data_IF_303442400939
#
_entry.id   IF_303442400939
#
_cell.length_a   1.000
_cell.length_b   1.000
_cell.length_c   1.000
_cell.angle_alpha   90.00
_cell.angle_beta   90.00
_cell.angle_gamma   90.00
#
_symmetry.space_group_name_H-M   'P 1'
#
loop_
_entity.id
_entity.type
_entity.pdbx_description
1 polymer ?
#
# COMPACT_ATOMS: atom_id res chain seq x y z
N UNK A 1 -28.60 23.61 -1.33
CA UNK A 1 -28.33 22.10 -0.28
C UNK A 1 -27.61 20.94 -1.31
N UNK A 2 -28.48 21.09 -2.86
CA UNK A 2 -28.26 19.86 -3.62
C UNK A 2 -27.48 20.06 -4.51
N UNK A 3 -26.66 21.40 -4.86
CA UNK A 3 -25.35 21.58 -5.67
C UNK A 3 -24.28 21.12 -4.85
N UNK A 4 -24.39 21.64 -3.51
CA UNK A 4 -22.85 21.48 -2.82
C UNK A 4 -22.78 19.88 -2.84
N UNK A 5 -23.76 19.12 -2.34
CA UNK A 5 -23.98 18.04 -2.39
C UNK A 5 -23.31 16.94 -3.28
N UNK A 6 -24.19 17.45 -4.86
CA UNK A 6 -23.40 17.17 -6.05
C UNK A 6 -21.76 17.27 -6.28
N UNK A 7 -21.84 19.07 -6.08
CA UNK A 7 -20.15 18.91 -6.59
C UNK A 7 -19.27 18.17 -5.39
N UNK A 8 -19.86 17.58 -4.14
CA UNK A 8 -19.14 17.17 -3.03
C UNK A 8 -19.11 15.55 -3.32
N UNK A 9 -19.92 14.84 -4.19
CA UNK A 9 -19.99 13.72 -4.55
C UNK A 9 -18.68 12.99 -5.60
N UNK A 10 -18.97 14.32 -6.71
CA UNK A 10 -18.08 14.57 -7.95
C UNK A 10 -16.77 14.63 -7.65
N UNK A 11 -16.43 15.36 -6.07
CA UNK A 11 -15.37 15.53 -6.14
C UNK A 11 -14.48 14.51 -5.20
N UNK A 12 -15.06 13.12 -4.42
CA UNK A 12 -14.98 12.25 -3.80
C UNK A 12 -14.54 11.08 -5.24
N UNK A 13 -15.33 10.90 -6.12
CA UNK A 13 -15.21 10.15 -7.12
C UNK A 13 -14.06 10.74 -7.93
N UNK A 14 -13.77 11.66 -8.38
CA UNK A 14 -12.55 12.40 -9.02
C UNK A 14 -11.11 11.99 -8.15
N UNK A 15 -11.02 12.12 -6.90
CA UNK A 15 -10.43 11.93 -5.68
C UNK A 15 -9.82 10.46 -6.41
N UNK A 16 -10.86 9.71 -5.99
CA UNK A 16 -10.57 8.38 -5.80
C UNK A 16 -10.11 7.96 -7.24
N UNK A 17 -10.70 7.87 -8.19
CA UNK A 17 -10.26 8.25 -9.63
C UNK A 17 -8.75 8.09 -9.51
N UNK A 18 -8.40 9.45 -9.59
CA UNK A 18 -6.72 9.58 -9.25
C UNK A 18 -5.90 8.91 -8.64
N UNK A 19 -6.58 8.61 -8.13
CA UNK A 19 -5.88 7.29 -6.93
C UNK A 19 -5.64 5.73 -7.80
N UNK A 20 -6.83 5.42 -8.09
CA UNK A 20 -6.96 3.94 -8.84
C UNK A 20 -5.88 4.62 -10.22
N UNK A 21 -6.02 5.20 -11.09
CA UNK A 21 -5.07 5.77 -12.13
C UNK A 21 -3.34 5.42 -11.53
N UNK A 22 -3.28 6.25 -10.87
CA UNK A 22 -1.73 6.74 -10.42
C UNK A 22 -1.46 4.84 -9.99
N UNK A 23 -2.08 4.42 -9.12
CA UNK A 23 -2.45 2.90 -8.99
C UNK A 23 -1.59 2.16 -10.37
N UNK A 24 -2.68 2.37 -11.24
CA UNK A 24 -2.18 1.37 -12.32
C UNK A 24 -1.29 1.58 -12.71
N UNK A 25 -1.14 2.79 -13.09
CA UNK A 25 0.31 3.14 -13.85
C UNK A 25 1.39 2.89 -13.25
N UNK A 26 1.37 3.10 -11.64
CA UNK A 26 2.68 2.44 -11.09
C UNK A 26 2.93 0.84 -10.97
N UNK A 27 1.74 0.25 -11.29
CA UNK A 27 1.65 -1.21 -11.04
C UNK A 27 2.21 -2.11 -12.42
N UNK A 28 2.02 -1.40 -13.59
CA UNK A 28 2.14 -1.51 -14.73
C UNK A 28 3.83 -1.46 -14.89
N UNK A 29 4.87 -0.43 -14.02
CA UNK A 29 5.95 -0.10 -14.21
C UNK A 29 6.67 -1.14 -13.53
N UNK A 30 5.78 -1.32 -12.56
CA UNK A 30 7.02 -2.00 -11.51
C UNK A 30 6.52 -3.46 -10.67
N UNK A 31 5.46 -3.72 -10.97
CA UNK A 31 4.66 -4.62 -10.67
C UNK A 31 4.57 -5.24 -8.98
N UNK A 32 4.32 -4.43 -8.42
CA UNK A 32 4.33 -4.69 -6.76
C UNK A 32 3.27 -4.48 -6.59
N UNK A 33 2.61 -5.78 -5.65
CA UNK A 33 1.11 -5.78 -5.48
C UNK A 33 0.05 -5.09 -4.59
N UNK A 34 1.46 -4.13 -3.89
CA UNK A 34 0.60 -3.01 -3.11
C UNK A 34 -0.02 -2.18 -4.11
N UNK A 35 0.57 -1.89 -5.61
CA UNK A 35 -0.41 -0.94 -6.53
C UNK A 35 -1.67 -1.31 -6.55
N UNK A 36 -1.58 -2.95 -7.00
CA UNK A 36 -3.30 -3.57 -7.31
C UNK A 36 -4.08 -3.49 -6.39
N UNK A 37 -3.74 -3.92 -5.09
CA UNK A 37 -4.54 -3.52 -3.61
C UNK A 37 -4.89 -2.53 -3.41
N UNK A 38 -4.17 -1.33 -3.43
CA UNK A 38 -4.60 -0.19 -3.36
C UNK A 38 -5.50 0.23 -4.32
N UNK A 39 -5.44 0.05 -5.67
CA UNK A 39 -6.26 0.67 -6.50
C UNK A 39 -7.55 -0.53 -6.62
N UNK A 40 -7.64 -1.44 -5.90
CA UNK A 40 -8.75 -2.54 -5.91
C UNK A 40 -10.06 -1.86 -4.35
N UNK A 41 -8.92 -1.40 -3.70
CA UNK A 41 -9.78 -0.46 -2.18
C UNK A 41 -10.07 0.96 -2.74
N UNK A 42 -9.55 1.50 -3.57
CA UNK A 42 -10.44 2.68 -4.25
C UNK A 42 -11.26 2.60 -5.35
N UNK A 43 -11.35 1.62 -5.85
CA UNK A 43 -12.34 0.53 -6.86
C UNK A 43 -13.66 0.83 -6.17
N UNK A 44 -13.58 0.26 -4.19
CA UNK A 44 -14.48 -0.19 -3.90
C UNK A 44 -15.16 0.95 -3.32
N UNK A 45 -14.62 1.95 -2.90
CA UNK A 45 -14.65 3.39 -2.39
C UNK A 45 -16.03 4.17 -3.82
N UNK A 46 -14.97 4.31 -4.54
CA UNK A 46 -15.92 4.51 -5.77
C UNK A 46 -16.93 4.07 -6.11
N UNK A 47 -17.35 2.58 -5.94
CA UNK A 47 -18.82 1.81 -6.15
C UNK A 47 -19.38 2.00 -5.06
N UNK A 48 -19.08 2.37 -3.56
CA UNK A 48 -19.32 2.78 -2.80
C UNK A 48 -20.13 4.26 -3.12
N UNK A 49 -19.60 4.93 -3.61
CA UNK A 49 -19.71 6.31 -3.33
C UNK A 49 -20.75 7.11 -4.88
N UNK A 50 -20.58 6.01 -5.85
CA UNK A 50 -21.96 5.93 -7.22
C UNK A 50 -23.28 5.50 -6.74
N UNK A 51 -23.18 4.28 -5.68
CA UNK A 51 -24.66 3.91 -4.61
C UNK A 51 -24.93 5.22 -3.88
N UNK A 52 -23.76 5.41 -2.97
CA UNK A 52 -24.58 7.08 -1.97
C UNK A 52 -25.41 7.97 -2.96
N UNK A 53 -24.44 8.32 -4.02
CA UNK A 53 -25.29 9.13 -5.34
C UNK A 53 -25.93 8.86 -5.88
N UNK A 54 -26.58 7.69 -5.94
CA UNK A 54 -27.71 7.31 -6.80
C UNK A 54 -28.80 7.23 -5.47
N UNK A 55 -28.50 7.10 -4.22
CA UNK A 55 -29.09 7.47 -3.55
C UNK A 55 -29.81 8.45 -2.82
N UNK A 56 -28.63 9.37 -3.59
CA UNK A 56 -29.06 10.63 -2.96
C UNK A 56 -30.39 11.93 -3.89
N UNK A 57 -29.76 11.44 -5.14
CA UNK A 57 -30.31 12.32 -6.62
C UNK A 57 -31.22 11.20 -6.72
N UNK A 58 -31.51 10.00 -7.08
CA UNK A 58 -32.81 9.43 -7.52
C UNK A 58 -33.87 8.71 -7.01
N UNK A 59 -35.24 9.44 -6.49
CA UNK A 59 -35.78 9.01 -5.48
C UNK A 59 -36.35 7.50 -5.41
N UNK A 60 -36.64 6.87 -6.44
CA UNK A 60 -37.30 5.47 -6.87
C UNK A 60 -35.91 4.56 -6.69
N UNK A 61 -34.41 5.08 -7.13
CA UNK A 61 -33.50 4.16 -6.90
C UNK A 61 -33.52 4.41 -4.99
N UNK A 62 -33.25 5.43 -4.05
CA UNK A 62 -33.47 5.76 -2.99
C UNK A 62 -34.35 4.37 -2.29
N UNK A 63 -35.57 4.68 -2.76
CA UNK A 63 -36.67 4.04 -2.12
C UNK A 63 -36.48 2.55 -1.88
N UNK A 64 -36.17 1.57 -3.38
CA UNK A 64 -36.01 0.31 -3.49
C UNK A 64 -34.61 0.21 -2.81
N UNK A 65 -33.32 0.61 -2.96
CA UNK A 65 -32.16 0.70 -2.37
C UNK A 65 -32.49 0.51 -0.75
N UNK A 66 -33.03 0.84 -0.52
CA UNK A 66 -33.31 1.24 1.25
C UNK A 66 -34.46 0.20 1.86
N UNK A 67 -35.39 -0.19 1.18
CA UNK A 67 -35.91 -1.17 1.53
C UNK A 67 -35.22 -2.69 0.78
N UNK A 68 -34.12 -2.66 -0.10
CA UNK A 68 -33.55 -4.14 0.00
C UNK A 68 -32.41 -3.95 0.90
N UNK A 69 -32.16 -2.95 1.43
CA UNK A 69 -31.07 -2.64 2.59
C UNK A 69 -31.70 -3.33 3.84
N UNK A 70 -33.01 -3.21 4.08
CA UNK A 70 -33.46 -3.56 5.49
C UNK A 70 -33.52 -5.08 4.76
N UNK A 71 -33.96 -5.83 3.92
CA UNK A 71 -33.51 -7.46 4.04
C UNK A 71 -32.54 -7.89 3.45
N UNK A 72 -31.77 -7.73 2.48
CA UNK A 72 -30.83 -8.08 2.57
C UNK A 72 -29.58 -6.69 2.08
N UNK A 73 -28.48 -6.50 2.34
CA UNK A 73 -27.64 -5.31 2.34
C UNK A 73 -26.19 -5.74 1.41
N UNK A 74 -26.92 -6.34 0.53
CA UNK A 74 -25.90 -7.54 -0.62
C UNK A 74 -24.53 -6.61 -0.69
N UNK A 75 -24.80 -5.60 -1.49
CA UNK A 75 -23.91 -4.20 -1.88
C UNK A 75 -22.82 -3.65 -1.20
N UNK A 76 -23.57 -3.17 0.06
CA UNK A 76 -22.78 -2.69 1.08
C UNK A 76 -21.60 -3.97 1.49
N UNK A 77 -22.68 -4.79 2.29
CA UNK A 77 -21.81 -5.77 2.38
C UNK A 77 -20.26 -6.18 1.59
N UNK A 78 -21.00 -6.94 0.05
CA UNK A 78 -19.70 -6.70 -0.80
C UNK A 78 -18.61 -6.09 -0.22
N UNK A 79 -18.94 -4.58 -0.29
CA UNK A 79 -18.06 -3.31 -0.55
C UNK A 79 -17.34 -3.41 0.54
N UNK A 80 -17.89 -3.54 1.87
CA UNK A 80 -16.83 -3.70 3.37
C UNK A 80 -16.64 -5.09 3.49
N UNK A 81 -16.39 -6.26 2.65
CA UNK A 81 -15.81 -7.32 2.48
C UNK A 81 -14.15 -6.92 1.37
N UNK A 82 -14.98 -6.50 0.58
CA UNK A 82 -13.33 -6.32 -0.32
C UNK A 82 -12.54 -5.04 0.11
N UNK A 83 -13.05 -3.84 0.74
CA UNK A 83 -12.40 -3.15 1.30
C UNK A 83 -11.70 -3.71 2.60
N UNK A 84 -12.39 -4.08 3.66
CA UNK A 84 -11.39 -5.00 4.76
C UNK A 84 -10.63 -5.62 4.49
N UNK A 85 -10.96 -6.27 3.58
CA UNK A 85 -9.20 -7.35 2.45
C UNK A 85 -8.54 -6.54 2.34
N UNK A 86 -8.34 -5.74 1.56
CA UNK A 86 -7.55 -4.81 0.39
C UNK A 86 -7.08 -4.44 1.75
N UNK A 87 -7.22 -3.36 3.07
CA UNK A 87 -7.10 -3.21 3.98
C UNK A 87 -5.37 -3.87 5.06
N UNK A 88 -5.99 -5.27 4.97
CA UNK A 88 -5.52 -6.58 5.75
C UNK A 88 -4.38 -6.88 4.98
N UNK A 89 -4.65 -6.80 3.55
CA UNK A 89 -4.01 -6.84 2.62
C UNK A 89 -2.70 -5.96 2.42
N UNK A 90 -2.77 -4.26 2.01
CA UNK A 90 -2.06 -3.78 2.49
C UNK A 90 -1.26 -3.38 3.44
N UNK A 91 -1.83 -4.08 4.98
CA UNK A 91 -1.10 -3.84 6.04
C UNK A 91 -0.48 -5.01 6.43
N UNK A 92 -0.38 -6.19 6.00
CA UNK A 92 0.53 -7.47 5.27
C UNK A 92 1.78 -6.48 4.22
N UNK A 93 1.68 -6.48 3.11
CA UNK A 93 2.71 -5.84 2.86
C UNK A 93 3.57 -4.51 3.20
N UNK A 94 3.05 -3.95 3.90
CA UNK A 94 3.82 -3.20 4.57
C UNK A 94 4.49 -3.70 5.88
N UNK A 95 3.90 -4.70 6.70
CA UNK A 95 4.40 -5.40 7.69
C UNK A 95 4.65 -6.35 7.16
N UNK A 96 5.46 -6.90 6.78
CA UNK A 96 5.82 -8.54 6.20
C UNK A 96 6.14 -9.22 7.97
N UNK A 97 6.60 -8.69 9.17
CA UNK A 97 6.95 -9.66 9.77
C UNK A 97 6.03 -9.60 11.11
N UNK A 98 4.94 -9.61 10.95
CA UNK A 98 3.92 -9.50 11.39
C UNK A 98 2.84 -10.97 11.54
N UNK A 99 2.24 -11.01 12.70
CA UNK A 99 1.06 -12.35 12.57
C UNK A 99 0.63 -12.02 11.79
N UNK A 100 0.02 -12.93 10.31
CA UNK A 100 -1.22 -12.56 9.82
C UNK A 100 -2.38 -13.55 10.08
N UNK A 101 -2.45 -14.48 10.96
CA UNK A 101 -3.39 -15.39 11.46
C UNK A 101 -4.35 -14.78 12.10
N UNK A 102 -4.00 -13.90 12.65
CA UNK A 102 -5.20 -12.90 13.43
C UNK A 102 -6.25 -12.17 12.72
N UNK A 103 -5.23 -11.54 11.61
CA UNK A 103 -6.28 -10.62 11.11
C UNK A 103 -6.99 -11.53 10.08
N UNK A 104 -6.71 -12.70 9.31
CA UNK A 104 -7.52 -13.33 8.67
C UNK A 104 -8.65 -13.90 9.67
N UNK A 105 -8.75 -14.48 10.72
CA UNK A 105 -9.73 -14.88 11.49
C UNK A 105 -10.91 -13.68 11.86
N UNK A 106 -9.99 -12.55 12.14
CA UNK A 106 -11.05 -11.25 12.36
C UNK A 106 -11.75 -10.79 10.93
N UNK A 107 -11.20 -11.30 9.79
CA UNK A 107 -11.97 -11.03 8.44
C UNK A 107 -12.88 -11.76 8.57
N UNK A 108 -12.72 -13.18 8.81
CA UNK A 108 -13.43 -14.60 8.52
C UNK A 108 -14.69 -13.79 9.81
N UNK A 109 -14.42 -13.47 10.73
CA UNK A 109 -15.53 -12.98 11.57
C UNK A 109 -16.44 -11.81 11.20
N UNK A 110 -15.64 -10.91 10.45
CA UNK A 110 -16.11 -9.50 10.39
C UNK A 110 -17.50 -10.50 9.22
N UNK A 111 -17.15 -11.05 8.01
CA UNK A 111 -17.77 -11.65 7.21
C UNK A 111 -19.03 -12.69 7.99
N UNK A 112 -18.64 -13.40 8.83
CA UNK A 112 -19.94 -13.66 9.92
C UNK A 112 -20.73 -12.72 10.39
N UNK A 113 -20.36 -11.90 10.79
CA UNK A 113 -20.93 -11.02 12.04
C UNK A 113 -21.73 -10.38 10.51
N UNK A 114 -21.51 -9.71 9.48
CA UNK A 114 -22.40 -9.32 8.51
C UNK A 114 -23.05 -9.69 7.76
N UNK A 115 -23.01 -11.13 7.53
CA UNK A 115 -24.09 -12.15 7.16
C UNK A 115 -24.93 -12.48 7.67
N UNK A 116 -25.07 -12.66 9.45
CA UNK A 116 -25.74 -12.69 10.31
C UNK A 116 -26.19 -10.95 11.08
N UNK A 117 -26.14 -10.42 10.44
CA UNK A 117 -26.83 -9.25 11.24
C UNK A 117 -27.92 -9.12 10.76
N UNK A 118 -28.24 -8.80 9.18
CA UNK A 118 -29.34 -8.84 8.60
C UNK A 118 -30.75 -9.66 9.82
N UNK A 119 -30.26 -10.48 9.95
CA UNK A 119 -31.12 -11.91 11.21
C UNK A 119 -31.63 -10.68 12.31
N UNK A 120 -30.86 -10.04 13.17
CA UNK A 120 -30.68 -9.39 14.57
C UNK A 120 -31.78 -8.64 14.55
N UNK A 121 -33.04 -8.80 14.49
CA UNK A 121 -34.20 -7.99 15.08
C UNK A 121 -34.30 -6.98 14.25
N UNK A 122 -35.45 -5.77 14.15
CA UNK A 122 -35.52 -5.01 13.29
C UNK A 122 -35.28 -3.23 13.45
N UNK A 123 -35.47 -2.57 12.40
CA UNK A 123 -35.86 -1.04 13.39
C UNK A 123 -33.66 -0.65 13.15
N UNK A 124 -33.81 0.72 14.07
CA UNK A 124 -32.63 1.28 13.91
C UNK A 124 -31.46 0.22 14.57
N UNK A 125 -31.94 -0.46 15.59
CA UNK A 125 -30.95 -1.49 15.64
C UNK A 125 -30.49 -2.61 15.12
N UNK A 126 -31.45 -2.97 13.76
CA UNK A 126 -31.13 -4.13 13.16
C UNK A 126 -29.92 -3.49 12.22
N UNK A 127 -29.68 -2.10 11.64
CA UNK A 127 -29.32 -1.30 11.00
C UNK A 127 -27.70 -1.00 12.02
N UNK A 128 -27.61 -0.46 12.94
CA UNK A 128 -26.73 -0.29 13.72
C UNK A 128 -25.32 -1.69 13.92
N UNK A 129 -26.47 -2.68 14.25
CA UNK A 129 -25.54 -3.84 14.48
C UNK A 129 -25.27 -4.42 13.46
N UNK A 130 -25.93 -3.84 11.73
CA UNK A 130 -24.80 -4.30 10.85
C UNK A 130 -23.53 -3.39 10.68
N UNK A 131 -23.57 -2.37 11.12
CA UNK A 131 -22.30 -1.20 10.77
C UNK A 131 -21.36 -1.83 11.80
N UNK A 132 -21.91 -1.97 13.08
CA UNK A 132 -20.91 -2.14 14.33
C UNK A 132 -19.41 -2.79 14.32
N UNK A 133 -19.70 -3.92 13.26
CA UNK A 133 -18.72 -5.25 13.51
C UNK A 133 -17.71 -4.47 12.57
N UNK A 134 -17.86 -3.76 11.13
CA UNK A 134 -17.05 -2.63 10.49
C UNK A 134 -16.37 -2.16 11.15
N UNK A 135 -16.89 -1.49 11.68
CA UNK A 135 -16.37 -0.59 12.83
C UNK A 135 -15.40 -0.97 13.97
N UNK A 136 -16.00 -1.84 14.35
CA UNK A 136 -14.87 -2.67 15.03
C UNK A 136 -13.52 -3.20 14.77
N UNK A 137 -13.62 -3.93 13.38
CA UNK A 137 -12.67 -4.19 12.82
C UNK A 137 -11.57 -3.47 12.10
N UNK A 138 -11.52 -1.96 11.79
CA UNK A 138 -11.14 -1.09 11.53
C UNK A 138 -10.14 -0.25 12.48
N UNK A 139 -11.07 -0.42 13.71
CA UNK A 139 -10.21 -0.15 15.07
C UNK A 139 -9.53 -0.96 15.49
N UNK A 140 -9.72 -2.15 15.91
CA UNK A 140 -8.65 -3.48 15.71
C UNK A 140 -7.64 -3.61 14.81
N UNK A 141 -8.05 -2.98 13.06
CA UNK A 141 -6.89 -3.12 12.70
C UNK A 141 -5.77 -1.83 12.66
N UNK A 142 -5.87 -1.00 13.32
CA UNK A 142 -5.20 0.28 13.50
C UNK A 142 -4.43 0.43 14.78
N UNK A 143 -5.79 -0.53 15.81
CA UNK A 143 -4.83 -0.50 16.79
C UNK A 143 -4.05 -1.67 17.03
N UNK A 144 -3.74 -2.83 16.43
CA UNK A 144 -3.08 -3.81 16.10
C UNK A 144 -1.90 -3.87 15.09
N UNK A 145 -1.97 -2.68 14.41
CA UNK A 145 -0.66 -2.20 13.50
C UNK A 145 0.03 -1.24 14.08
N UNK A 146 -0.54 -0.45 15.03
CA UNK A 146 0.25 0.80 16.17
C UNK A 146 0.87 -0.07 17.25
N UNK A 147 0.25 -1.46 17.72
CA UNK A 147 1.11 -1.69 18.54
C UNK A 147 2.48 -3.10 18.39
N UNK A 148 2.66 -3.34 16.95
CA UNK A 148 3.65 -4.06 16.01
C UNK A 148 4.57 -3.05 16.09
N UNK A 149 4.20 -1.66 15.27
CA UNK A 149 5.46 -1.12 14.91
C UNK A 149 6.05 0.21 16.35
N UNK A 150 5.02 0.18 17.50
CA UNK A 150 5.73 0.38 18.77
C UNK A 150 6.51 -0.72 19.22
N UNK A 151 6.37 -1.65 18.93
CA UNK A 151 7.38 -2.90 20.01
C UNK A 151 8.75 -2.87 18.98
N UNK A 152 8.45 -2.21 17.40
CA UNK A 152 9.66 -2.65 17.06
C UNK A 152 10.29 -0.67 16.53
N UNK A 153 10.66 -0.10 17.23
CA UNK A 153 10.73 1.28 17.09
C UNK A 153 12.34 1.82 16.19
N UNK A 154 13.22 0.79 16.19
CA UNK A 154 14.58 1.19 15.98
C UNK A 154 14.51 0.36 14.39
N UNK A 155 13.29 -0.55 13.65
CA UNK A 155 13.26 -0.76 12.30
C UNK A 155 12.37 -0.33 11.30
N UNK A 156 11.93 1.29 11.79
CA UNK A 156 10.65 2.39 11.08
C UNK A 156 11.59 2.72 9.99
N UNK A 157 11.54 2.69 8.62
CA UNK A 157 11.69 3.18 7.58
C UNK A 157 10.39 4.01 7.57
N UNK A 158 10.91 5.43 6.91
CA UNK A 158 10.53 6.35 6.33
C UNK A 158 9.12 6.29 6.12
N UNK A 159 8.30 5.00 5.36
CA UNK A 159 7.19 4.67 4.77
C UNK A 159 6.17 4.17 5.90
N UNK A 160 7.36 3.55 6.96
CA UNK A 160 6.46 2.96 8.13
C UNK A 160 6.54 3.93 9.39
N UNK A 161 7.09 4.99 9.16
CA UNK A 161 6.49 6.32 9.98
C UNK A 161 5.39 6.75 9.60
N UNK A 162 5.19 7.16 8.38
CA UNK A 162 3.90 7.59 7.62
C UNK A 162 2.46 7.02 8.17
N UNK A 163 2.50 5.47 7.89
CA UNK A 163 1.74 4.25 8.10
C UNK A 163 1.49 4.03 9.64
N UNK A 164 2.58 4.58 10.46
CA UNK A 164 2.27 4.84 11.45
C UNK A 164 1.18 6.01 12.12
N UNK A 165 1.88 6.60 11.64
CA UNK A 165 0.22 8.14 11.85
C UNK A 165 -0.55 7.66 11.23
N UNK A 166 -0.80 7.61 9.93
CA UNK A 166 -1.92 6.63 9.15
C UNK A 166 -3.33 5.74 10.27
N UNK A 167 -2.82 5.05 10.78
CA UNK A 167 -3.10 4.00 11.45
C UNK A 167 -3.73 4.56 12.64
N UNK A 168 -2.99 5.49 13.53
CA UNK A 168 -3.50 6.22 14.81
C UNK A 168 -4.53 7.21 14.08
N UNK A 169 -4.88 7.46 12.94
CA UNK A 169 -5.83 8.57 12.67
C UNK A 169 -7.08 7.32 12.35
N UNK A 170 -6.63 6.34 11.49
CA UNK A 170 -7.48 5.13 11.46
C UNK A 170 -8.29 4.83 12.56
N UNK A 171 -7.72 4.96 14.15
CA UNK A 171 -7.98 4.63 14.81
C UNK A 171 -8.99 5.77 16.05
N UNK A 172 -8.49 6.59 15.31
CA UNK A 172 -9.44 7.80 16.25
C UNK A 172 -10.65 8.20 14.94
N UNK A 173 -10.72 7.55 13.92
CA UNK A 173 -11.75 7.78 12.72
C UNK A 173 -12.68 7.14 12.98
N UNK A 174 -12.04 5.34 13.43
CA UNK A 174 -12.91 4.01 13.83
C UNK A 174 -14.25 4.69 14.75
N UNK A 175 -13.76 5.78 16.14
CA UNK A 175 -14.42 5.83 16.88
C UNK A 175 -15.48 7.28 16.42
N UNK A 176 -14.47 8.00 15.57
CA UNK A 176 -15.38 9.33 15.13
C UNK A 176 -17.00 8.61 14.08
N UNK A 177 -16.47 7.97 13.09
CA UNK A 177 -17.66 7.24 12.57
C UNK A 177 -18.58 6.03 13.46
N UNK A 178 -18.12 5.39 14.33
CA UNK A 178 -18.98 4.29 15.08
C UNK A 178 -20.05 6.09 16.13
N UNK A 179 -19.68 7.43 16.45
CA UNK A 179 -20.49 8.20 16.91
C UNK A 179 -21.40 8.42 16.15
N UNK A 180 -21.09 8.92 14.98
CA UNK A 180 -22.12 9.66 13.76
C UNK A 180 -22.91 8.47 13.52
N UNK A 181 -22.09 7.32 12.93
CA UNK A 181 -23.96 6.67 12.50
C UNK A 181 -24.17 5.91 13.46
N UNK A 182 -24.07 6.33 15.03
CA UNK A 182 -24.93 6.33 16.21
C UNK A 182 -26.14 7.49 16.48
N UNK A 183 -25.67 8.45 16.38
CA UNK A 183 -26.35 9.71 16.22
C UNK A 183 -27.71 9.62 14.63
N UNK A 184 -27.04 9.49 13.84
CA UNK A 184 -27.61 9.31 12.17
C UNK A 184 -28.37 8.48 12.33
N UNK A 185 -28.65 6.85 12.82
CA UNK A 185 -29.50 5.89 12.66
C UNK A 185 -30.22 5.94 13.45
N UNK A 186 -30.18 6.34 15.03
CA UNK A 186 -31.10 6.66 16.11
C UNK A 186 -32.31 7.82 15.94
N UNK A 187 -31.41 8.85 15.50
CA UNK A 187 -32.00 10.61 15.48
C UNK A 187 -32.53 10.87 14.13
N UNK A 188 -31.80 10.58 12.93
CA UNK A 188 -32.42 10.93 11.88
C UNK A 188 -32.80 10.01 11.26
N UNK A 189 -32.53 8.68 10.87
CA UNK A 189 -33.24 7.51 10.00
C UNK A 189 -34.54 6.89 10.43
N UNK A 190 -35.51 6.89 9.66
CA UNK A 190 -36.80 6.91 9.87
C UNK A 190 -37.02 5.24 9.35
N UNK A 191 -37.50 4.23 9.62
CA UNK A 191 -37.91 2.31 9.66
C UNK A 191 -39.21 2.36 10.11
N UNK A 192 -40.08 3.19 9.41
CA UNK A 192 -41.34 2.27 9.76
C UNK A 192 -42.23 2.29 8.40
N UNK A 193 -42.56 1.11 8.11
CA UNK A 193 -43.38 0.40 6.99
C UNK A 193 -44.42 1.17 7.15
N UNK A 194 -44.65 1.90 5.92
CA UNK A 194 -43.60 1.75 4.46
C UNK A 194 -42.92 2.64 4.24
N UNK A 195 -42.76 3.66 4.67
CA UNK A 195 -41.50 5.03 4.88
C UNK A 195 -40.31 4.67 5.78
N UNK A 196 -39.39 4.12 4.76
CA UNK A 196 -38.03 3.14 5.10
C UNK A 196 -37.30 4.63 4.33
N UNK A 197 -36.61 5.44 5.18
CA UNK A 197 -35.42 6.38 4.93
C UNK A 197 -34.61 6.17 5.69
N UNK A 198 -32.98 6.07 4.99
CA UNK A 198 -31.87 5.21 5.47
C UNK A 198 -30.89 6.78 4.74
N UNK A 199 -30.21 7.83 5.68
CA UNK A 199 -28.87 8.44 5.32
C UNK A 199 -27.72 7.32 5.23
N UNK A 200 -27.83 7.07 4.17
CA UNK A 200 -26.58 6.36 3.76
C UNK A 200 -25.27 7.22 3.53
N UNK A 201 -24.85 8.38 4.19
CA UNK A 201 -23.73 8.83 4.02
C UNK A 201 -23.39 9.05 5.58
N UNK A 202 -22.02 9.19 5.90
CA UNK A 202 -20.96 9.29 6.38
C UNK A 202 -20.38 10.15 6.68
N UNK A 203 -19.94 11.51 7.10
CA UNK A 203 -18.84 12.34 6.49
C UNK A 203 -18.07 11.63 7.46
N UNK A 204 -17.55 11.22 8.72
CA UNK A 204 -16.12 10.89 9.14
C UNK A 204 -15.72 9.88 8.26
N UNK A 205 -16.53 8.86 7.41
CA UNK A 205 -16.32 7.87 6.91
C UNK A 205 -15.74 8.75 5.53
N UNK A 206 -16.24 9.20 4.76
CA UNK A 206 -15.86 10.26 3.76
C UNK A 206 -14.41 11.00 3.94
N UNK A 207 -14.03 11.81 5.25
CA UNK A 207 -13.06 12.13 5.40
C UNK A 207 -11.68 11.51 5.62
N UNK A 208 -12.20 10.40 6.50
CA UNK A 208 -10.95 9.20 6.31
C UNK A 208 -10.84 8.67 5.11
N UNK A 209 -11.55 8.38 4.21
CA UNK A 209 -11.31 8.02 3.07
C UNK A 209 -10.41 8.92 2.37
N UNK A 210 -10.63 10.21 2.26
CA UNK A 210 -9.82 11.17 1.55
C UNK A 210 -8.48 11.11 2.01
N UNK A 211 -8.42 11.17 3.85
CA UNK A 211 -7.11 10.98 4.31
C UNK A 211 -5.95 9.93 3.60
N UNK A 212 -7.07 8.62 3.37
CA UNK A 212 -6.35 7.37 2.61
C UNK A 212 -5.89 7.80 1.01
N UNK A 213 -6.49 8.61 0.78
CA UNK A 213 -6.21 9.25 -0.71
C UNK A 213 -5.00 9.94 -0.89
N UNK A 214 -4.72 11.20 0.31
CA UNK A 214 -3.63 12.12 0.28
C UNK A 214 -2.54 10.88 0.61
N UNK A 215 -2.29 9.91 1.96
CA UNK A 215 -1.21 8.84 1.80
C UNK A 215 -1.29 8.38 0.54
N UNK A 216 -2.29 7.72 -0.12
CA UNK A 216 -1.95 6.84 -1.13
C UNK A 216 -1.36 7.51 -2.21
N UNK A 217 -1.79 8.82 -2.27
CA UNK A 217 -1.04 9.97 -3.34
C UNK A 217 0.34 10.06 -3.10
N UNK A 218 0.90 10.78 -1.89
CA UNK A 218 2.09 10.79 -1.35
C UNK A 218 2.89 9.62 -1.46
N UNK A 219 2.23 8.69 -0.91
CA UNK A 219 3.15 7.06 -1.60
C UNK A 219 3.06 6.79 -2.98
N UNK A 220 2.36 6.89 -4.21
CA UNK A 220 2.17 6.83 -5.52
C UNK A 220 3.24 7.76 -6.20
N UNK A 221 3.08 9.11 -5.61
CA UNK A 221 4.04 10.03 -6.64
C UNK A 221 5.65 10.00 -5.95
N UNK A 222 6.00 9.61 -5.19
CA UNK A 222 7.34 9.17 -4.75
C UNK A 222 7.46 8.11 -5.41
N UNK A 223 6.68 7.17 -5.76
CA UNK A 223 7.47 5.85 -6.09
C UNK A 223 7.56 6.44 -7.84
N UNK A 224 6.98 7.33 -8.69
CA UNK A 224 6.83 7.65 -10.05
C UNK A 224 7.84 8.50 -10.38
N UNK A 225 8.47 8.87 -8.85
CA UNK A 225 10.10 9.23 -9.57
C UNK A 225 10.99 8.61 -9.97
N UNK A 226 10.68 7.97 -11.76
CA UNK A 226 11.70 7.92 -12.18
C UNK A 226 13.26 7.97 -11.82
N UNK A 227 14.05 7.17 -12.60
CA UNK A 227 15.43 7.47 -12.90
C UNK A 227 15.83 8.53 -13.16
N UNK A 228 16.25 10.10 -13.25
CA UNK A 228 16.87 10.61 -13.60
C UNK A 228 17.50 10.33 -14.87
N UNK A 229 16.61 9.99 -16.18
CA UNK A 229 17.45 9.87 -17.38
C UNK A 229 17.94 10.93 -17.83
N UNK A 230 19.10 11.05 -17.24
CA UNK A 230 20.37 11.84 -17.63
C UNK A 230 20.09 11.85 -18.91
N UNK A 231 19.27 12.93 -19.90
CA UNK A 231 19.39 13.52 -21.30
C UNK A 231 20.58 13.89 -21.03
N UNK A 232 22.16 13.66 -20.74
CA UNK A 232 23.11 14.30 -21.02
C UNK A 232 23.71 13.71 -22.17
N UNK A 233 23.99 14.37 -23.17
CA UNK A 233 24.88 13.77 -24.66
C UNK A 233 24.21 12.80 -25.27
N UNK A 234 23.17 12.47 -25.59
CA UNK A 234 22.75 11.99 -27.25
C UNK A 234 23.46 12.70 -28.61
N UNK A 235 24.51 13.63 -28.49
CA UNK A 235 24.66 14.54 -29.72
C UNK A 235 26.22 14.16 -29.95
N UNK A 236 27.13 13.35 -29.32
CA UNK A 236 28.37 13.01 -29.73
C UNK A 236 28.79 11.65 -29.69
N UNK A 237 28.14 10.56 -30.51
CA UNK A 237 28.06 9.12 -30.89
C UNK A 237 29.51 9.12 -32.69
N UNK A 238 29.62 9.98 -33.19
CA UNK A 238 30.32 10.06 -34.44
C UNK A 238 32.13 10.74 -34.22
N UNK A 239 32.87 10.80 -33.57
CA UNK A 239 34.02 10.98 -33.18
C UNK A 239 35.05 9.61 -33.38
N UNK A 240 35.76 8.69 -33.83
CA UNK A 240 37.03 8.11 -33.87
C UNK A 240 37.80 8.60 -33.61
N UNK A 241 38.64 8.52 -32.84
CA UNK A 241 40.01 9.42 -32.16
C UNK A 241 41.27 8.15 -31.16
N UNK A 242 42.05 7.56 -31.59
CA UNK A 242 42.76 6.75 -31.49
C UNK A 242 43.54 6.81 -30.23
N UNK A 243 43.73 5.82 -29.19
CA UNK A 243 43.68 5.38 -27.90
C UNK A 243 44.46 6.35 -27.39
N UNK A 244 44.68 7.35 -26.18
CA UNK A 244 45.15 8.21 -25.57
C UNK A 244 45.61 7.64 -24.50
N UNK A 245 46.62 7.59 -24.05
CA UNK A 245 47.41 6.83 -22.75
C UNK A 245 45.98 7.50 -21.36
N UNK A 246 46.18 6.17 -21.00
CA UNK A 246 45.35 6.44 -19.06
C UNK A 246 45.95 7.50 -17.94
N UNK A 247 45.56 8.45 -17.82
CA UNK A 247 44.98 9.31 -17.21
C UNK A 247 44.15 9.57 -16.72
N UNK A 248 43.87 8.52 -15.34
CA UNK A 248 42.62 8.57 -14.42
C UNK A 248 42.14 10.14 -13.75
N UNK A 249 40.84 10.47 -13.71
CA UNK A 249 40.49 12.00 -13.50
C UNK A 249 40.14 11.68 -11.93
N UNK A 250 40.41 12.29 -10.78
CA UNK A 250 40.53 11.90 -9.52
C UNK A 250 39.17 12.03 -9.12
N UNK A 251 37.83 11.78 -9.52
CA UNK A 251 36.89 11.25 -9.24
C UNK A 251 36.27 9.66 -9.16
N UNK A 252 36.84 9.26 -9.76
CA UNK A 252 36.77 8.03 -10.26
C UNK A 252 37.42 6.85 -9.12
N UNK A 253 38.61 7.57 -8.38
CA UNK A 253 38.72 6.64 -7.25
C UNK A 253 37.93 6.17 -6.26
N UNK A 254 37.38 7.21 -5.73
CA UNK A 254 36.40 6.61 -5.04
C UNK A 254 35.26 5.46 -4.56
N UNK A 255 34.72 5.26 -6.26
CA UNK A 255 33.63 4.24 -6.18
C UNK A 255 34.57 3.16 -6.71
N UNK A 256 35.57 2.85 -6.75
CA UNK A 256 36.26 1.25 -6.81
C UNK A 256 36.72 1.14 -6.09
N UNK A 257 37.44 2.01 -5.14
CA UNK A 257 37.88 1.61 -3.69
C UNK A 257 37.36 1.64 -2.75
N UNK A 258 35.62 1.86 -3.02
CA UNK A 258 34.85 1.36 -1.55
C UNK A 258 34.12 0.00 -2.00
N UNK A 259 34.00 0.20 -3.28
CA UNK A 259 34.04 -1.90 -4.01
C UNK A 259 35.27 -2.87 -3.37
N UNK A 260 36.42 -2.36 -3.61
CA UNK A 260 37.35 -3.07 -3.63
C UNK A 260 37.36 -3.43 -2.43
N UNK A 261 37.28 -2.43 -1.30
CA UNK A 261 37.10 -2.57 0.47
C UNK A 261 36.42 -2.68 1.18
N UNK A 262 35.00 -3.04 0.39
CA UNK A 262 33.99 -4.01 0.79
C UNK A 262 34.24 -5.78 0.56
N UNK A 263 34.74 -5.76 -0.44
CA UNK A 263 35.44 -7.25 -1.55
C UNK A 263 36.02 -7.95 0.11
N UNK A 264 37.33 -7.32 0.38
CA UNK A 264 38.36 -7.43 0.70
C UNK A 264 37.81 -7.60 2.23
N UNK A 265 37.00 -6.78 3.22
CA UNK A 265 36.49 -6.64 4.49
C UNK A 265 35.34 -7.82 4.38
N UNK A 266 34.89 -8.47 3.72
CA UNK A 266 33.57 -9.62 3.37
C UNK A 266 35.06 -11.13 3.17
N UNK A 267 36.18 -10.86 2.32
CA UNK A 267 37.16 -11.50 1.65
C UNK A 267 36.15 -12.34 0.79
N UNK A 268 35.59 -11.57 -0.19
CA UNK A 268 34.63 -12.23 -1.56
C UNK A 268 35.94 -12.56 -2.40
N UNK A 269 35.89 -13.74 -2.96
CA UNK A 269 36.86 -14.22 -4.15
C UNK A 269 36.54 -13.49 -5.22
N UNK A 270 37.69 -13.64 -6.38
CA UNK A 270 37.17 -12.59 -7.58
C UNK A 270 35.94 -13.05 -8.55
N UNK A 271 35.33 -14.34 -8.30
CA UNK A 271 34.53 -14.90 -9.05
C UNK A 271 33.47 -14.11 -8.38
N UNK A 272 32.73 -14.46 -6.87
CA UNK A 272 32.00 -13.61 -6.33
C UNK A 272 32.20 -12.19 -5.97
N UNK A 273 33.23 -11.41 -6.51
CA UNK A 273 33.21 -9.86 -6.93
C UNK A 273 32.84 -9.65 -7.78
N UNK A 274 32.50 -10.64 -9.29
CA UNK A 274 32.21 -10.15 -10.59
C UNK A 274 30.63 -10.17 -10.06
N UNK A 275 30.21 -11.62 -9.54
CA UNK A 275 28.94 -11.70 -9.34
C UNK A 275 28.25 -10.14 -8.60
N UNK A 276 28.99 -9.84 -7.72
CA UNK A 276 28.30 -8.98 -6.75
C UNK A 276 28.26 -7.64 -7.64
N UNK A 277 29.50 -7.30 -8.63
CA UNK A 277 29.30 -5.87 -9.29
C UNK A 277 27.87 -6.11 -10.09
N UNK A 278 27.64 -7.02 -10.62
CA UNK A 278 26.34 -7.43 -11.51
C UNK A 278 25.08 -7.13 -10.47
N UNK A 279 25.41 -7.47 -9.46
CA UNK A 279 24.00 -7.75 -8.42
C UNK A 279 23.75 -6.38 -7.89
N UNK A 280 24.58 -5.77 -7.81
CA UNK A 280 24.71 -3.81 -7.50
C UNK A 280 24.08 -3.11 -8.54
N UNK A 281 23.57 -3.57 -9.94
CA UNK A 281 23.05 -2.93 -10.69
C UNK A 281 21.53 -3.19 -10.90
N UNK A 282 21.60 -4.43 -10.00
CA UNK A 282 19.58 -4.97 -9.91
C UNK A 282 19.10 -5.88 -10.92
N UNK A 283 20.62 -6.20 -11.23
CA UNK A 283 20.09 -8.06 -12.82
C UNK A 283 19.77 -9.01 -11.61
N UNK A 284 18.86 -9.37 -12.47
CA UNK A 284 18.09 -10.61 -12.55
C UNK A 284 19.22 -11.99 -12.22
N UNK A 285 18.87 -13.28 -11.81
CA UNK A 285 19.75 -14.33 -11.47
C UNK A 285 19.79 -14.87 -13.21
N UNK A 286 19.06 -14.82 -14.32
CA UNK A 286 19.12 -14.98 -15.44
C UNK A 286 19.69 -14.28 -15.90
N UNK A 287 20.08 -12.81 -15.98
CA UNK A 287 20.73 -11.62 -16.36
C UNK A 287 22.38 -11.55 -16.09
N UNK A 288 22.07 -12.25 -14.84
CA UNK A 288 23.59 -12.71 -14.34
C UNK A 288 24.22 -13.56 -15.08
N UNK A 289 23.57 -14.85 -15.28
CA UNK A 289 23.96 -15.94 -15.64
C UNK A 289 24.66 -15.51 -17.34
N UNK A 290 23.94 -14.58 -18.02
CA UNK A 290 24.23 -14.20 -19.35
C UNK A 290 24.92 -13.64 -19.46
N UNK A 291 25.35 -12.63 -18.81
CA UNK A 291 26.63 -11.70 -18.81
C UNK A 291 27.80 -12.25 -18.17
N UNK A 292 27.85 -13.40 -17.33
CA UNK A 292 28.76 -13.68 -16.94
C UNK A 292 29.15 -15.51 -17.74
N UNK A 293 28.53 -15.66 -18.47
CA UNK A 293 28.25 -17.18 -19.29
C UNK A 293 28.88 -18.03 -18.36
N UNK A 294 27.73 -18.22 -17.42
CA UNK A 294 27.70 -19.53 -16.30
C UNK A 294 26.05 -19.91 -16.27
N UNK A 295 26.18 -20.76 -15.70
CA UNK A 295 24.90 -21.48 -15.04
C UNK A 295 23.84 -21.04 -14.29
N UNK A 296 22.95 -20.70 -13.99
CA UNK A 296 22.09 -20.09 -13.44
C UNK A 296 22.10 -21.06 -11.89
N UNK A 297 22.35 -22.31 -11.58
CA UNK A 297 22.73 -22.50 -11.08
C UNK A 297 23.78 -22.50 -10.51
N UNK A 298 25.34 -22.30 -10.90
CA UNK A 298 26.29 -21.69 -10.28
C UNK A 298 26.34 -19.79 -9.78
N UNK A 299 25.38 -19.19 -10.71
CA UNK A 299 25.27 -17.58 -9.96
C UNK A 299 24.40 -18.21 -8.95
N UNK A 300 23.12 -18.70 -8.63
CA UNK A 300 22.79 -18.99 -7.25
C UNK A 300 23.74 -19.75 -5.79
N UNK A 301 24.81 -20.47 -6.16
CA UNK A 301 25.42 -21.19 -5.16
C UNK A 301 26.70 -19.68 -5.00
N UNK A 302 27.11 -19.00 -5.73
CA UNK A 302 27.75 -17.85 -5.69
C UNK A 302 27.10 -16.60 -4.94
N UNK A 303 25.76 -16.47 -4.67
CA UNK A 303 25.19 -15.37 -4.31
C UNK A 303 24.78 -15.40 -2.98
N UNK A 304 24.70 -17.07 -2.71
CA UNK A 304 24.44 -18.01 -1.46
C UNK A 304 25.90 -18.02 -0.74
N UNK A 305 26.99 -17.55 -1.42
CA UNK A 305 27.92 -17.89 -0.68
C UNK A 305 28.71 -16.48 0.05
N UNK A 306 28.36 -15.54 -1.09
CA UNK A 306 28.20 -13.73 -0.62
C UNK A 306 27.67 -13.46 0.61
N UNK A 307 25.96 -14.13 0.28
CA UNK A 307 25.03 -13.84 1.44
C UNK A 307 25.90 -14.52 2.79
N UNK A 308 26.03 -15.73 2.81
CA UNK A 308 26.97 -16.40 4.38
C UNK A 308 27.89 -15.51 4.65
N UNK A 309 29.10 -14.75 3.52
CA UNK A 309 30.38 -14.51 3.93
C UNK A 309 29.31 -12.96 4.41
N UNK A 310 28.38 -11.97 4.11
CA UNK A 310 28.24 -11.00 4.35
C UNK A 310 27.08 -11.15 5.77
N UNK A 311 26.92 -12.52 6.39
CA UNK A 311 26.05 -12.69 7.04
C UNK A 311 24.36 -12.03 7.01
N UNK A 312 23.78 -12.12 5.63
CA UNK A 312 22.40 -11.83 5.19
C UNK A 312 21.55 -12.71 4.52
N UNK A 313 20.36 -12.49 4.62
CA UNK A 313 19.60 -13.92 4.16
C UNK A 313 18.74 -13.49 2.94
N UNK A 314 18.63 -11.87 2.33
CA UNK A 314 18.01 -11.35 1.73
C UNK A 314 18.62 -10.36 0.64
N UNK A 315 18.82 -10.24 -0.78
CA UNK A 315 19.42 -9.42 -1.49
C UNK A 315 19.15 -8.06 -1.23
N UNK A 316 18.15 -7.30 -0.92
CA UNK A 316 17.96 -6.27 -0.44
C UNK A 316 18.44 -6.02 1.03
N UNK A 317 19.03 -6.80 2.13
CA UNK A 317 19.94 -6.88 2.99
C UNK A 317 21.34 -6.13 2.25
N UNK A 318 21.74 -7.39 1.39
CA UNK A 318 22.98 -7.28 0.84
C UNK A 318 23.02 -6.01 0.14
N UNK A 319 22.19 -5.25 -0.43
CA UNK A 319 22.15 -4.33 -0.83
C UNK A 319 22.60 -3.05 0.15
N UNK A 320 21.23 -3.30 1.10
CA UNK A 320 21.49 -2.36 2.47
C UNK A 320 22.62 -2.40 3.08
N UNK A 321 23.40 -2.99 3.31
CA UNK A 321 24.54 -3.31 3.68
C UNK A 321 25.59 -2.40 2.84
N UNK A 322 25.81 -3.10 1.74
CA UNK A 322 26.84 -2.24 0.77
C UNK A 322 26.46 -0.85 1.01
N UNK A 323 25.25 -0.26 0.50
CA UNK A 323 25.16 1.12 0.52
C UNK A 323 25.30 2.21 1.85
N UNK A 324 25.30 1.69 2.76
CA UNK A 324 25.53 2.12 4.37
C UNK A 324 27.09 1.67 4.54
N UNK A 325 27.73 0.67 4.23
CA UNK A 325 29.15 0.84 3.75
C UNK A 325 29.76 1.63 2.71
N UNK A 326 29.51 1.66 1.59
CA UNK A 326 29.51 2.66 0.95
C UNK A 326 29.43 4.80 1.34
N UNK A 327 28.57 5.00 2.33
CA UNK A 327 28.39 5.90 3.27
C UNK A 327 28.67 6.46 4.47
N UNK A 328 29.37 5.27 4.89
CA UNK A 328 30.07 5.32 6.56
C UNK A 328 31.63 5.04 6.37
N UNK A 329 32.13 5.40 5.36
CA UNK A 329 33.52 5.39 5.22
C UNK A 329 34.20 5.39 5.77
N UNK A 330 34.45 3.67 6.45
CA UNK A 330 35.27 3.65 7.57
C UNK A 330 36.81 4.08 7.45
N UNK A 331 37.38 4.20 6.23
CA UNK A 331 39.08 4.53 5.61
C UNK A 331 39.05 5.94 5.21
N UNK A 332 38.38 6.54 5.56
CA UNK A 332 38.75 8.75 5.16
C UNK A 332 39.74 9.07 6.59
#
# INVERSE_FOLDING_TARGET
MDILIFIYNIFLIVLYTVVVTSSILNYSHKKRPLFAVTAALFLSYIFDNVIIYMTEFLEDFSTLYDLQFMTVPAFKTLIYLVSSYCLVTIQRLILPGRQTVRDSAALILLGLALLFAPMAGGGALKVWLYYLPAQIFTFYLGTSGLLYLSQYPESLDREMVSYKTLLGVTVIFSVLILIEDTIVIFSFDVYSNPMVKINNRSLSEDIMSIIYSIYAIKYLTRQLRLPRLDVGDAGTIFQETPPPSVQIPPDQEDADTAFLHFANHYQLTSREQDILKILLTDKNNQEISDALYISIGTVKTHIHNIFQKVNVTKRSQLLRIYYVYKKEMPWK
#
